data_IF_008795409536
#
_entry.id   IF_008795409536
#
_cell.length_a   1.000
_cell.length_b   1.000
_cell.length_c   1.000
_cell.angle_alpha   90.00
_cell.angle_beta   90.00
_cell.angle_gamma   90.00
#
_symmetry.space_group_name_H-M   'P 1'
#
loop_
_entity.id
_entity.type
_entity.pdbx_description
1 polymer ?
#
# COMPACT_ATOMS: atom_id res chain seq x y z
N UNK A 1 -17.55 -23.99 -38.13
CA UNK A 1 -16.82 -23.46 -36.89
C UNK A 1 -15.95 -22.17 -37.72
N UNK A 2 -17.08 -20.82 -37.40
CA UNK A 2 -17.11 -20.60 -35.52
C UNK A 2 -15.79 -19.26 -35.60
N UNK A 3 -16.05 -18.17 -36.51
CA UNK A 3 -14.95 -16.68 -36.37
C UNK A 3 -14.87 -15.88 -34.86
N UNK A 4 -15.28 -16.66 -34.06
CA UNK A 4 -15.11 -15.92 -32.61
C UNK A 4 -13.69 -16.04 -31.67
N UNK A 5 -12.64 -16.59 -31.95
CA UNK A 5 -11.71 -17.01 -31.69
C UNK A 5 -10.53 -16.32 -31.85
N UNK A 6 -10.52 -15.02 -33.19
CA UNK A 6 -9.59 -14.47 -33.36
C UNK A 6 -9.56 -12.90 -33.03
N UNK A 7 -10.79 -12.96 -32.08
CA UNK A 7 -10.96 -11.15 -31.46
C UNK A 7 -10.55 -11.24 -30.44
N UNK A 8 -10.78 -12.23 -29.10
CA UNK A 8 -10.01 -12.01 -27.86
C UNK A 8 -7.82 -11.49 -27.64
N UNK A 9 -7.74 -12.76 -28.91
CA UNK A 9 -5.76 -12.55 -28.73
C UNK A 9 -5.62 -11.16 -29.29
N UNK A 10 -6.33 -10.29 -30.00
CA UNK A 10 -5.94 -8.82 -30.01
C UNK A 10 -6.01 -7.98 -28.91
N UNK A 11 -7.03 -7.53 -27.86
CA UNK A 11 -7.29 -7.04 -27.29
C UNK A 11 -6.27 -7.18 -26.20
N UNK A 12 -5.79 -8.50 -25.40
CA UNK A 12 -5.10 -8.51 -24.24
C UNK A 12 -3.42 -7.92 -24.60
N UNK A 13 -3.05 -7.72 -26.37
CA UNK A 13 -1.90 -7.37 -26.53
C UNK A 13 -1.83 -5.88 -26.17
N UNK A 14 -2.99 -5.23 -27.00
CA UNK A 14 -3.73 -3.70 -26.49
C UNK A 14 -3.13 -2.96 -25.27
N UNK A 15 -3.45 -3.91 -24.23
CA UNK A 15 -3.52 -3.37 -23.02
C UNK A 15 -2.37 -3.64 -22.67
N UNK A 16 -1.35 -4.73 -22.67
CA UNK A 16 -0.28 -4.75 -21.84
C UNK A 16 0.93 -3.75 -22.95
N UNK A 17 0.81 -3.34 -24.26
CA UNK A 17 1.72 -2.15 -24.35
C UNK A 17 1.22 -0.93 -23.65
N UNK A 18 0.16 -0.37 -23.60
CA UNK A 18 -0.67 0.75 -22.98
C UNK A 18 0.34 0.68 -21.84
N UNK A 19 0.24 -0.72 -20.78
CA UNK A 19 1.07 -0.10 -19.35
C UNK A 19 2.39 0.00 -19.76
N UNK A 20 3.38 -1.12 -20.28
CA UNK A 20 4.68 -1.22 -21.08
C UNK A 20 5.19 1.22 -21.43
N UNK A 21 4.06 1.76 -22.19
CA UNK A 21 4.00 2.89 -22.08
C UNK A 21 3.90 4.00 -21.61
N UNK A 22 2.86 3.81 -20.26
CA UNK A 22 3.20 4.20 -18.87
C UNK A 22 4.01 4.33 -18.41
N UNK A 23 4.87 2.88 -17.73
CA UNK A 23 5.98 3.25 -17.28
C UNK A 23 6.94 3.69 -17.32
N UNK A 24 6.83 3.73 -18.88
CA UNK A 24 8.35 4.42 -19.42
C UNK A 24 8.22 6.26 -19.54
N UNK A 25 6.84 6.38 -19.62
CA UNK A 25 6.41 7.56 -19.51
C UNK A 25 6.51 8.63 -18.08
N UNK A 26 6.47 7.84 -17.08
CA UNK A 26 6.68 8.14 -15.40
C UNK A 26 8.25 8.37 -15.37
N UNK A 27 8.76 7.30 -15.89
CA UNK A 27 10.26 7.27 -15.64
C UNK A 27 11.12 8.05 -16.43
N UNK A 28 10.49 9.27 -17.09
CA UNK A 28 10.86 10.02 -18.17
C UNK A 28 11.19 11.77 -17.27
N UNK A 29 10.26 11.72 -16.46
CA UNK A 29 10.13 13.04 -15.96
C UNK A 29 10.88 12.93 -14.18
N UNK A 30 11.39 12.04 -14.43
CA UNK A 30 11.78 12.23 -12.85
C UNK A 30 13.27 12.57 -12.74
N UNK A 31 13.93 12.64 -13.69
CA UNK A 31 15.23 13.15 -13.57
C UNK A 31 15.99 14.89 -13.76
N UNK A 32 14.80 15.96 -12.44
CA UNK A 32 15.04 16.96 -12.05
C UNK A 32 14.52 17.35 -10.81
N UNK A 33 15.43 18.20 -9.85
CA UNK A 33 14.98 18.61 -8.62
C UNK A 33 14.71 17.88 -7.77
N UNK A 34 15.51 17.73 -6.90
CA UNK A 34 16.01 18.64 -5.81
C UNK A 34 17.33 18.01 -5.30
N UNK A 35 18.87 19.16 -5.41
CA UNK A 35 19.79 19.21 -4.44
C UNK A 35 18.80 20.61 -3.55
N UNK A 36 19.10 20.11 -2.46
CA UNK A 36 19.28 20.91 -1.49
C UNK A 36 18.51 20.28 -0.23
N UNK A 37 19.58 19.60 0.61
CA UNK A 37 19.23 20.01 2.28
C UNK A 37 20.36 18.94 3.18
N UNK A 38 21.54 19.43 2.44
CA UNK A 38 22.81 19.43 3.39
C UNK A 38 22.59 20.17 4.87
N UNK A 39 22.11 19.90 5.74
CA UNK A 39 22.51 20.24 7.37
C UNK A 39 21.96 19.21 8.03
N UNK A 40 23.52 18.61 8.32
CA UNK A 40 23.93 17.60 9.92
C UNK A 40 23.53 16.79 10.40
N UNK A 41 24.17 15.70 10.88
CA UNK A 41 25.42 15.38 11.01
C UNK A 41 25.52 14.11 11.21
N UNK A 42 26.58 13.17 10.31
CA UNK A 42 27.12 11.93 10.43
C UNK A 42 27.07 11.24 11.57
N UNK A 43 26.76 9.84 11.30
CA UNK A 43 27.82 8.99 11.13
C UNK A 43 27.06 7.57 11.45
N UNK A 44 26.86 6.85 10.33
CA UNK A 44 27.37 5.10 10.23
C UNK A 44 26.99 4.31 11.78
N UNK A 45 26.50 3.49 11.54
CA UNK A 45 26.50 1.94 12.06
C UNK A 45 25.36 1.10 10.61
N UNK A 46 26.13 0.76 9.83
CA UNK A 46 25.60 -0.56 8.90
C UNK A 46 25.98 -1.71 9.91
N UNK A 47 25.00 -1.89 10.31
CA UNK A 47 24.88 -3.83 10.63
C UNK A 47 23.89 -4.27 9.80
N UNK A 48 24.14 -4.99 8.62
CA UNK A 48 23.79 -5.48 7.74
C UNK A 48 23.99 -6.71 7.97
N UNK A 49 23.01 -7.06 9.35
CA UNK A 49 22.42 -8.13 9.39
C UNK A 49 21.22 -8.65 7.83
N UNK A 50 21.04 -9.91 7.24
CA UNK A 50 20.33 -9.89 6.38
C UNK A 50 18.65 -10.58 6.70
N UNK A 51 19.02 -9.85 8.09
CA UNK A 51 17.48 -9.97 8.54
C UNK A 51 16.84 -8.60 8.71
N UNK A 52 17.46 -7.87 8.39
CA UNK A 52 17.32 -5.99 8.58
C UNK A 52 17.04 -5.55 7.64
N UNK A 53 15.98 -5.42 7.55
CA UNK A 53 15.46 -4.08 6.27
C UNK A 53 14.94 -3.08 7.73
N UNK A 54 16.17 -2.25 7.32
CA UNK A 54 16.03 -0.85 8.45
C UNK A 54 14.41 -0.46 8.88
N UNK A 55 13.91 -0.89 9.94
CA UNK A 55 12.49 -0.86 10.20
C UNK A 55 12.42 0.86 10.28
N UNK A 56 11.94 1.83 9.64
CA UNK A 56 11.84 3.04 9.84
C UNK A 56 11.22 3.40 11.16
N UNK A 57 11.76 4.60 11.71
CA UNK A 57 11.10 4.35 13.05
C UNK A 57 9.83 4.88 13.16
N UNK A 58 8.42 4.18 13.27
CA UNK A 58 7.50 4.79 13.61
C UNK A 58 7.48 6.27 13.55
N UNK A 59 6.79 7.18 12.53
CA UNK A 59 6.32 8.38 12.72
C UNK A 59 5.86 8.89 13.91
N UNK A 60 5.68 10.52 14.32
CA UNK A 60 4.99 10.95 15.62
C UNK A 60 3.98 10.55 16.08
N UNK A 61 3.20 9.83 15.16
CA UNK A 61 1.51 9.42 15.13
C UNK A 61 1.23 7.66 15.42
N UNK A 62 2.29 7.02 15.50
CA UNK A 62 2.54 5.97 16.50
C UNK A 62 1.94 4.83 15.55
N UNK A 63 2.03 5.39 13.99
CA UNK A 63 2.14 3.93 13.09
C UNK A 63 2.45 4.14 11.95
N UNK A 64 2.76 3.49 10.95
CA UNK A 64 3.37 3.29 9.89
C UNK A 64 2.77 2.77 8.51
N UNK A 65 2.45 3.43 7.23
CA UNK A 65 2.21 2.28 6.20
C UNK A 65 3.61 1.43 5.86
N UNK A 66 2.86 0.23 5.58
CA UNK A 66 4.17 -0.84 5.28
C UNK A 66 4.51 -0.96 3.94
N UNK A 67 3.16 -1.71 3.54
CA UNK A 67 2.79 -1.80 2.02
C UNK A 67 1.37 -1.59 1.35
N UNK A 68 1.42 -1.22 0.02
CA UNK A 68 0.24 -0.89 -0.65
C UNK A 68 0.32 -1.47 -1.79
N UNK A 69 -0.57 -2.13 -1.92
CA UNK A 69 -1.02 -2.48 -3.18
C UNK A 69 -2.40 -2.97 -3.83
N UNK A 70 -2.42 -2.77 -5.44
CA UNK A 70 -3.83 -2.13 -6.14
C UNK A 70 -4.58 -3.47 -7.01
N UNK A 71 -5.56 -4.28 -7.08
CA UNK A 71 -5.83 -5.32 -7.64
C UNK A 71 -7.58 -4.99 -7.82
N UNK A 72 -8.16 -5.15 -8.95
CA UNK A 72 -9.62 -5.38 -9.72
C UNK A 72 -10.49 -3.82 -8.79
N UNK A 73 -9.35 -2.80 -8.61
CA UNK A 73 -10.34 -1.51 -8.03
C UNK A 73 -10.67 -2.02 -6.55
N UNK A 74 -9.87 -3.01 -6.20
CA UNK A 74 -9.73 -3.13 -4.49
C UNK A 74 -8.61 -2.57 -4.54
N UNK A 75 -7.81 -1.33 -2.97
CA UNK A 75 -6.35 -0.98 -3.05
C UNK A 75 -6.43 -1.65 -1.16
N UNK A 76 -4.87 -2.19 -1.17
CA UNK A 76 -4.67 -3.04 -0.48
C UNK A 76 -3.90 -2.60 0.77
N UNK A 77 -4.18 -2.11 1.88
CA UNK A 77 -3.16 -1.24 2.69
C UNK A 77 -2.75 -2.17 4.06
N UNK A 78 -1.55 -2.16 4.16
CA UNK A 78 -0.96 -2.84 5.42
C UNK A 78 -0.10 -2.20 6.46
N UNK A 79 -0.77 -2.05 7.45
CA UNK A 79 -0.62 -0.81 8.73
C UNK A 79 -0.04 -1.41 9.78
N UNK A 80 1.27 -1.02 10.17
CA UNK A 80 2.15 -1.08 11.70
C UNK A 80 1.49 0.00 12.62
N UNK A 81 0.83 -0.11 13.76
CA UNK A 81 0.58 0.34 14.49
C UNK A 81 0.58 0.08 16.16
N UNK A 82 1.25 0.78 16.66
CA UNK A 82 1.13 1.14 18.05
C UNK A 82 -0.06 0.52 18.97
N UNK A 83 -1.03 1.55 19.06
CA UNK A 83 -2.39 1.64 19.22
C UNK A 83 -3.15 1.28 17.85
N UNK A 84 -3.82 -0.24 18.19
CA UNK A 84 -4.75 -0.73 16.99
C UNK A 84 -6.10 0.16 17.59
N UNK A 85 -6.51 0.53 18.86
CA UNK A 85 -7.54 1.26 19.08
C UNK A 85 -7.99 1.89 17.89
N UNK A 86 -6.88 2.73 17.38
CA UNK A 86 -6.60 3.86 16.42
C UNK A 86 -7.50 3.51 15.04
N UNK A 87 -7.23 2.18 14.69
CA UNK A 87 -7.56 1.60 13.20
C UNK A 87 -8.30 2.36 12.22
N UNK A 88 -9.71 2.31 13.06
CA UNK A 88 -10.87 2.76 12.12
C UNK A 88 -10.27 4.09 11.98
N UNK A 89 -9.87 5.57 12.97
CA UNK A 89 -8.83 6.37 12.49
C UNK A 89 -8.22 6.39 11.47
N UNK A 90 -7.01 5.53 11.49
CA UNK A 90 -6.01 5.68 10.78
C UNK A 90 -6.65 4.94 9.15
N UNK A 91 -7.36 4.65 9.35
CA UNK A 91 -8.33 3.88 8.10
C UNK A 91 -8.89 4.77 7.20
N UNK A 92 -9.49 5.87 8.08
CA UNK A 92 -10.37 6.90 7.15
C UNK A 92 -9.03 8.17 6.97
N UNK A 93 -8.13 8.27 7.51
CA UNK A 93 -6.95 9.37 6.99
C UNK A 93 -6.47 8.54 5.78
N UNK A 94 -6.26 7.65 6.24
CA UNK A 94 -5.38 6.56 4.66
C UNK A 94 -6.43 6.73 3.39
N UNK A 95 -7.75 6.44 3.41
CA UNK A 95 -8.66 6.31 2.55
C UNK A 95 -9.50 6.90 2.01
N UNK A 96 -9.82 7.99 2.68
CA UNK A 96 -10.96 9.34 2.46
C UNK A 96 -9.86 10.12 1.12
N UNK A 97 -9.06 10.86 0.81
CA UNK A 97 -8.48 11.12 0.02
C UNK A 97 -8.61 10.36 -1.79
N UNK A 98 -8.73 8.88 -1.32
CA UNK A 98 -8.79 7.92 -2.99
C UNK A 98 -10.15 7.23 -2.79
N UNK A 99 -10.75 7.28 -2.08
CA UNK A 99 -12.29 6.58 -2.26
C UNK A 99 -12.88 6.33 -3.58
N UNK A 100 -12.37 7.53 -3.93
CA UNK A 100 -13.18 7.81 -5.49
C UNK A 100 -12.60 6.72 -6.67
N UNK A 101 -11.74 6.36 -6.35
CA UNK A 101 -10.82 5.70 -7.06
C UNK A 101 -10.63 4.02 -7.04
N UNK A 102 -11.56 3.90 -5.67
CA UNK A 102 -11.96 2.18 -5.14
C UNK A 102 -13.19 2.06 -5.09
N UNK A 103 -13.57 0.24 -5.40
CA UNK A 103 -14.54 0.01 -5.05
C UNK A 103 -14.40 -0.74 -3.82
N UNK A 104 -13.06 -0.79 -3.31
CA UNK A 104 -13.33 -1.52 -1.70
C UNK A 104 -11.79 -0.99 -1.72
N UNK A 105 -11.60 -0.68 0.02
CA UNK A 105 -10.63 -0.51 0.27
C UNK A 105 -10.19 -1.01 1.90
N UNK A 106 -8.83 -2.21 2.07
CA UNK A 106 -8.90 -2.98 2.76
C UNK A 106 -7.34 -2.32 3.45
N UNK A 107 -7.49 -2.56 4.93
CA UNK A 107 -6.70 -2.29 5.74
C UNK A 107 -6.29 -2.65 6.97
N UNK A 108 -5.17 -3.50 6.72
CA UNK A 108 -4.79 -4.50 7.88
C UNK A 108 -3.82 -3.95 8.83
N UNK A 109 -3.72 -4.54 9.81
CA UNK A 109 -3.08 -3.58 10.78
C UNK A 109 -2.70 -4.82 11.54
N UNK A 110 -1.00 -4.68 11.74
CA UNK A 110 -0.09 -5.46 12.74
C UNK A 110 0.11 -4.91 14.10
N UNK A 111 0.65 -6.04 14.61
CA UNK A 111 1.69 -5.36 15.89
C UNK A 111 2.86 -4.77 15.31
N UNK A 112 3.90 -3.69 15.65
CA UNK A 112 4.95 -3.37 15.53
C UNK A 112 5.99 -4.43 15.45
N UNK A 113 6.04 -5.11 16.71
CA UNK A 113 6.76 -6.00 16.95
C UNK A 113 6.56 -7.81 16.57
N UNK A 114 5.89 -7.92 16.01
CA UNK A 114 5.21 -8.54 14.95
C UNK A 114 5.86 -9.64 14.77
N UNK A 115 5.62 -10.78 16.14
CA UNK A 115 5.74 -11.95 15.90
C UNK A 115 4.26 -12.77 15.28
N UNK A 116 4.88 -13.32 14.17
CA UNK A 116 3.80 -14.25 13.05
C UNK A 116 2.74 -13.73 12.00
N UNK A 117 3.26 -12.51 11.18
CA UNK A 117 3.02 -12.44 10.21
C UNK A 117 1.57 -12.17 9.66
N UNK A 118 0.40 -12.10 10.54
CA UNK A 118 -1.02 -12.44 10.80
C UNK A 118 -1.43 -11.09 11.23
N UNK A 119 -2.52 -9.91 10.59
CA UNK A 119 -2.71 -9.07 11.31
C UNK A 119 -3.84 -9.39 12.29
N UNK A 120 -3.74 -8.13 13.27
CA UNK A 120 -4.62 -8.27 14.15
C UNK A 120 -5.88 -7.53 14.19
N UNK A 121 -5.75 -6.55 13.26
CA UNK A 121 -7.51 -5.90 12.63
C UNK A 121 -7.60 -5.95 11.64
N UNK A 122 -8.54 -5.51 10.87
CA UNK A 122 -8.97 -5.45 9.10
C UNK A 122 -10.35 -4.02 9.47
N UNK A 123 -9.53 -2.98 8.88
CA UNK A 123 -11.01 -2.05 8.79
C UNK A 123 -11.16 -2.35 7.14
N UNK A 124 -12.31 -2.37 6.57
CA UNK A 124 -12.64 -2.37 5.42
C UNK A 124 -13.74 -1.36 4.98
N UNK A 125 -13.52 -0.74 3.73
CA UNK A 125 -14.19 0.50 3.55
C UNK A 125 -15.42 0.26 2.38
N UNK A 126 -16.17 0.59 1.86
CA UNK A 126 -17.46 -0.08 0.66
C UNK A 126 -17.93 1.35 0.74
N UNK A 127 -18.63 1.80 -0.79
CA UNK A 127 -19.10 2.93 -0.70
C UNK A 127 -20.84 2.39 0.23
N UNK A 128 -21.23 1.40 -0.31
CA UNK A 128 -22.39 0.96 0.33
C UNK A 128 -22.26 0.61 2.56
N UNK A 129 -21.21 0.82 2.81
CA UNK A 129 -21.05 -0.09 3.89
C UNK A 129 -20.32 1.42 4.95
N UNK A 130 -19.66 1.86 3.83
CA UNK A 130 -18.37 3.29 5.06
C UNK A 130 -17.61 2.01 5.43
N UNK A 131 -17.09 2.59 6.91
CA UNK A 131 -15.87 1.44 7.59
C UNK A 131 -15.95 0.55 8.50
N UNK A 132 -16.23 -0.68 8.25
CA UNK A 132 -16.60 -1.84 9.20
C UNK A 132 -14.89 -2.51 9.83
N UNK A 133 -14.83 -2.54 10.89
CA UNK A 133 -13.57 -2.56 11.51
C UNK A 133 -14.37 -4.77 12.12
N UNK A 134 -12.96 -5.58 12.09
CA UNK A 134 -13.18 -6.69 12.40
C UNK A 134 -11.57 -7.01 13.08
N UNK A 135 -12.17 -7.71 14.33
CA UNK A 135 -10.92 -8.43 15.10
C UNK A 135 -10.48 -9.08 15.03
N UNK A 136 -9.00 -10.19 13.98
CA UNK A 136 -9.14 -11.01 13.27
C UNK A 136 -8.77 -12.21 14.20
N UNK A 137 -8.04 -11.83 15.58
CA UNK A 137 -7.31 -12.93 16.83
C UNK A 137 -8.32 -13.64 17.53
N UNK A 138 -9.69 -13.09 17.15
CA UNK A 138 -11.43 -13.51 18.20
C UNK A 138 -12.43 -14.29 17.48
N UNK A 139 -11.60 -14.69 15.88
CA UNK A 139 -12.11 -15.31 15.30
C UNK A 139 -12.22 -17.44 15.33
#
# INVERSE_FOLDING_TARGET
MSAKFVAISVAIALQLGAIVGLILIVNKDNSSVHEQLNSAPNATSLDEDKNNTPRLAMTGSGWRLVEQFSAHYALILEVEAENLSDAKSIAQQLAEPVQDSYNEILVYFFPPDGQGGLPDRRVQWTESTGYVEVNLRSQ
#
